data_IF_482373112562
#
_entry.id   IF_482373112562
#
_cell.length_a   1.000
_cell.length_b   1.000
_cell.length_c   1.000
_cell.angle_alpha   90.00
_cell.angle_beta   90.00
_cell.angle_gamma   90.00
#
_symmetry.space_group_name_H-M   'P 1'
#
loop_
_entity.id
_entity.type
_entity.pdbx_description
1 polymer ?
#
# COMPACT_ATOMS: atom_id res chain seq x y z
N UNK A 1 -4.38 28.81 -19.54
CA UNK A 1 -3.84 27.74 -19.29
C UNK A 1 -4.11 26.97 -18.30
N UNK A 2 -4.82 25.68 -18.34
CA UNK A 2 -5.29 25.05 -16.93
C UNK A 2 -4.15 24.29 -16.33
N UNK A 3 -4.11 24.07 -15.07
CA UNK A 3 -3.04 23.59 -14.30
C UNK A 3 -2.90 22.35 -13.73
N UNK A 4 -2.00 21.32 -13.89
CA UNK A 4 -1.92 20.50 -13.03
C UNK A 4 -0.77 20.14 -11.35
N UNK A 5 -1.34 19.91 -10.85
CA UNK A 5 -0.56 19.80 -9.32
C UNK A 5 0.10 18.42 -9.75
N UNK A 6 1.58 18.35 -9.34
CA UNK A 6 1.92 17.18 -9.00
C UNK A 6 2.43 16.73 -7.95
N UNK A 7 1.86 15.99 -7.01
CA UNK A 7 2.15 15.35 -5.44
C UNK A 7 2.66 14.23 -5.26
N UNK A 8 2.45 13.15 -6.36
CA UNK A 8 2.87 11.82 -6.27
C UNK A 8 3.87 11.82 -5.96
N UNK A 9 4.92 11.07 -4.54
CA UNK A 9 6.30 10.74 -4.30
C UNK A 9 6.78 10.21 -5.40
N UNK A 10 7.68 11.06 -6.48
CA UNK A 10 8.68 10.47 -7.35
C UNK A 10 10.02 10.95 -6.79
N UNK A 11 11.10 10.37 -7.50
CA UNK A 11 12.28 10.70 -6.98
C UNK A 11 12.89 12.10 -8.33
N UNK A 12 13.54 11.93 -8.58
CA UNK A 12 14.23 12.76 -9.92
C UNK A 12 12.98 12.76 -11.10
N UNK A 13 11.91 13.61 -11.21
CA UNK A 13 11.01 13.75 -12.49
C UNK A 13 11.72 13.74 -13.90
N UNK A 14 13.03 14.63 -13.67
CA UNK A 14 13.63 14.51 -14.93
C UNK A 14 14.23 13.43 -15.51
N UNK A 15 15.13 12.87 -14.82
CA UNK A 15 15.65 11.51 -14.81
C UNK A 15 14.54 10.71 -15.33
N UNK A 16 13.31 9.92 -14.16
CA UNK A 16 12.45 9.38 -14.51
C UNK A 16 11.24 9.42 -15.23
N UNK A 17 10.45 10.56 -14.98
CA UNK A 17 9.57 11.10 -16.17
C UNK A 17 9.91 11.96 -17.11
N UNK A 18 10.64 12.27 -18.14
CA UNK A 18 11.09 13.14 -18.82
C UNK A 18 10.15 13.51 -19.87
N UNK A 19 9.42 12.30 -20.38
CA UNK A 19 8.09 12.55 -21.28
C UNK A 19 6.99 13.51 -20.68
N UNK A 20 6.83 13.07 -18.94
CA UNK A 20 5.62 13.91 -18.50
C UNK A 20 5.29 15.29 -18.90
N UNK A 21 6.55 16.62 -18.43
CA UNK A 21 6.33 17.92 -19.00
C UNK A 21 5.97 18.39 -20.39
N UNK A 22 6.54 17.14 -21.93
CA UNK A 22 6.10 17.47 -23.19
C UNK A 22 5.07 17.08 -23.24
N UNK A 23 4.32 15.58 -22.16
CA UNK A 23 3.00 15.41 -22.70
C UNK A 23 1.95 16.24 -22.34
N UNK A 24 2.21 17.09 -21.16
CA UNK A 24 1.46 18.22 -20.56
C UNK A 24 1.26 19.61 -21.62
N UNK A 25 2.73 19.96 -21.79
CA UNK A 25 2.33 20.92 -22.96
C UNK A 25 1.94 20.63 -24.45
N UNK A 26 1.82 19.85 -24.69
CA UNK A 26 1.35 19.53 -26.25
C UNK A 26 -0.37 19.22 -26.00
N UNK A 27 -1.11 19.59 -24.29
CA UNK A 27 -2.23 19.72 -24.19
C UNK A 27 -2.86 20.81 -23.88
N UNK A 28 -1.31 21.83 -23.40
CA UNK A 28 -2.04 23.20 -23.07
C UNK A 28 -2.09 23.30 -21.30
N UNK A 29 -1.09 22.05 -20.94
CA UNK A 29 -1.51 22.15 -19.43
C UNK A 29 -0.32 22.71 -18.70
N UNK A 30 -0.21 23.55 -17.94
CA UNK A 30 1.26 23.72 -16.87
C UNK A 30 1.03 22.50 -16.09
N UNK A 31 2.42 22.18 -15.85
CA UNK A 31 2.90 21.31 -14.98
C UNK A 31 2.99 21.74 -14.04
N UNK A 32 2.57 21.70 -12.73
CA UNK A 32 2.81 22.09 -11.40
C UNK A 32 3.60 21.46 -10.20
N UNK A 33 4.84 21.13 -10.36
CA UNK A 33 5.28 19.67 -9.07
C UNK A 33 6.11 20.20 -7.89
N UNK A 34 4.93 19.36 -7.36
CA UNK A 34 5.55 19.86 -5.80
C UNK A 34 5.81 18.62 -4.62
N UNK A 35 7.39 18.28 -4.38
CA UNK A 35 7.91 17.36 -4.26
C UNK A 35 8.06 17.12 -2.36
N UNK A 36 8.01 17.04 -1.58
CA UNK A 36 7.51 17.30 0.13
C UNK A 36 8.85 16.32 0.45
N UNK A 37 9.11 14.92 -0.01
CA UNK A 37 9.55 13.57 0.14
C UNK A 37 8.51 13.26 1.40
N UNK A 38 7.38 13.70 1.50
CA UNK A 38 6.53 13.34 2.46
C UNK A 38 5.16 13.55 1.74
N UNK A 39 4.12 13.03 2.39
CA UNK A 39 2.83 13.24 1.80
C UNK A 39 3.00 14.86 2.41
N UNK A 40 1.88 15.21 1.48
CA UNK A 40 1.37 17.21 2.19
C UNK A 40 0.26 17.09 3.18
N UNK A 41 0.41 18.24 4.27
CA UNK A 41 -0.74 18.19 5.15
C UNK A 41 -1.90 18.68 4.57
N UNK A 42 -3.01 19.07 5.02
CA UNK A 42 -4.14 19.52 4.50
C UNK A 42 -3.56 20.81 4.01
N UNK A 43 -3.15 21.81 4.90
CA UNK A 43 -3.03 23.05 4.84
C UNK A 43 -1.52 23.36 3.74
N UNK A 44 -1.27 22.42 3.66
CA UNK A 44 -0.06 22.82 2.27
C UNK A 44 -0.74 22.43 1.34
N UNK A 45 -1.52 21.66 1.10
CA UNK A 45 -2.88 21.48 -0.15
C UNK A 45 -3.65 22.41 -0.70
N UNK A 46 -4.00 23.08 0.59
CA UNK A 46 -5.01 24.47 0.20
C UNK A 46 -4.72 25.30 -0.43
N UNK A 47 -3.09 25.70 0.51
CA UNK A 47 -2.41 26.66 -0.35
C UNK A 47 -2.31 26.71 -1.70
N UNK A 48 -1.97 25.15 -2.43
CA UNK A 48 -1.74 25.00 -3.99
C UNK A 48 -2.67 24.71 -4.62
N UNK A 49 -3.51 24.48 -4.20
CA UNK A 49 -4.76 24.03 -4.60
C UNK A 49 -5.60 24.97 -5.54
N UNK A 50 -5.47 26.47 -5.07
CA UNK A 50 -6.27 27.64 -4.99
C UNK A 50 -6.75 27.69 -6.62
N UNK A 51 -5.78 27.73 -7.40
CA UNK A 51 -5.83 27.63 -8.68
C UNK A 51 -5.42 27.10 -9.73
N UNK A 52 -5.86 25.69 -9.08
CA UNK A 52 -5.87 24.29 -9.68
C UNK A 52 -6.52 23.48 -10.38
N UNK A 53 -6.71 23.16 -11.27
CA UNK A 53 -7.66 22.45 -12.12
C UNK A 53 -7.59 21.12 -11.85
N UNK A 54 -6.58 20.55 -11.75
CA UNK A 54 -6.28 18.85 -11.71
C UNK A 54 -5.22 18.45 -10.77
N UNK A 55 -5.02 17.27 -10.30
CA UNK A 55 -3.91 17.03 -9.41
C UNK A 55 -3.67 15.37 -9.27
N UNK A 56 -2.50 14.96 -9.83
CA UNK A 56 -1.66 13.89 -9.57
C UNK A 56 -1.48 13.69 -8.48
N UNK A 57 -1.96 12.77 -7.51
CA UNK A 57 -1.74 12.36 -5.96
C UNK A 57 -1.42 11.40 -5.52
N UNK A 58 -0.19 11.28 -4.63
CA UNK A 58 -0.16 9.93 -3.73
C UNK A 58 -0.94 9.59 -3.00
N UNK A 59 -0.50 9.99 -1.87
CA UNK A 59 -1.47 9.53 -0.28
C UNK A 59 -1.70 10.14 0.37
N UNK A 60 -1.53 11.89 -0.09
CA UNK A 60 -2.25 12.98 0.36
C UNK A 60 -3.24 13.05 0.90
N UNK A 61 -4.29 13.30 1.65
CA UNK A 61 -5.08 14.08 2.14
C UNK A 61 -6.17 15.10 1.59
N UNK A 62 -7.06 14.55 0.97
CA UNK A 62 -8.35 15.30 0.10
C UNK A 62 -9.72 15.13 1.23
N UNK A 63 -9.63 15.51 1.67
CA UNK A 63 -10.59 16.09 2.85
C UNK A 63 -11.67 16.70 2.57
N UNK A 64 -12.94 16.97 2.70
CA UNK A 64 -14.11 18.18 2.53
C UNK A 64 -12.97 19.58 2.56
N UNK A 65 -12.64 19.86 3.77
CA UNK A 65 -11.98 20.79 3.76
C UNK A 65 -10.88 21.43 2.31
N UNK A 66 -9.91 20.65 2.27
CA UNK A 66 -9.50 20.53 0.90
C UNK A 66 -9.93 20.61 -0.19
N UNK A 67 -10.97 19.92 -0.63
CA UNK A 67 -12.01 20.40 -1.84
C UNK A 67 -12.52 21.61 -1.69
N UNK A 68 -13.20 22.04 -0.42
CA UNK A 68 -13.67 23.37 -0.60
C UNK A 68 -13.08 24.22 -1.04
N UNK A 69 -11.46 24.21 -0.79
CA UNK A 69 -10.96 25.80 -1.00
C UNK A 69 -10.40 25.55 -2.59
N UNK A 70 -10.41 24.43 -3.18
CA UNK A 70 -10.00 23.84 -4.38
C UNK A 70 -10.91 24.18 -5.85
N UNK A 71 -11.49 25.39 -6.46
CA UNK A 71 -12.86 25.99 -6.77
C UNK A 71 -12.59 26.01 -8.09
N UNK A 72 -11.32 25.40 -8.70
CA UNK A 72 -11.18 24.87 -10.39
C UNK A 72 -10.91 23.77 -10.11
N UNK A 73 -10.88 22.69 -8.91
CA UNK A 73 -10.73 21.15 -9.46
C UNK A 73 -11.61 20.83 -10.45
N UNK A 74 -11.01 19.68 -11.34
CA UNK A 74 -12.17 18.89 -11.76
C UNK A 74 -11.89 17.48 -11.71
N UNK A 75 -10.68 17.34 -11.34
CA UNK A 75 -10.09 15.64 -11.25
C UNK A 75 -9.28 15.29 -10.10
N UNK A 76 -9.33 14.28 -9.48
CA UNK A 76 -8.07 13.96 -8.30
C UNK A 76 -7.56 12.86 -9.47
N UNK A 77 -6.41 12.56 -10.02
CA UNK A 77 -5.80 11.46 -10.12
C UNK A 77 -5.13 10.69 -9.37
N UNK A 78 -5.35 9.50 -8.81
CA UNK A 78 -4.75 8.89 -7.70
C UNK A 78 -3.31 7.72 -8.70
N UNK A 79 -2.47 7.94 -8.40
CA UNK A 79 -1.35 7.05 -9.06
C UNK A 79 -0.98 6.25 -8.11
N UNK A 80 -1.92 5.40 -7.75
CA UNK A 80 -2.17 3.60 -7.01
C UNK A 80 -3.44 3.47 -7.00
N UNK A 81 -3.69 2.45 -6.55
CA UNK A 81 -5.53 1.73 -6.23
C UNK A 81 -5.83 2.01 -4.73
N UNK A 82 -5.12 2.09 -3.99
CA UNK A 82 -5.78 2.69 -2.38
C UNK A 82 -6.00 4.13 -2.74
N UNK A 83 -7.33 4.47 -2.16
CA UNK A 83 -8.40 5.72 -2.10
C UNK A 83 -8.83 6.16 -1.00
N UNK A 84 -8.49 5.20 -0.17
CA UNK A 84 -8.79 5.54 1.59
C UNK A 84 -8.55 7.28 1.85
N UNK A 85 -7.70 7.68 1.08
CA UNK A 85 -7.13 8.80 1.61
C UNK A 85 -8.21 9.91 0.70
N UNK A 86 -9.15 9.80 0.16
CA UNK A 86 -10.01 10.57 -0.39
C UNK A 86 -11.41 10.72 -0.18
N UNK A 87 -12.16 11.35 0.39
CA UNK A 87 -13.52 11.31 0.63
C UNK A 87 -14.13 11.40 -0.86
N UNK A 88 -14.46 10.46 -1.26
CA UNK A 88 -15.27 10.02 -2.61
C UNK A 88 -16.53 11.06 -2.93
N UNK A 89 -17.57 11.06 -1.54
CA UNK A 89 -18.91 11.43 -1.66
C UNK A 89 -18.22 13.34 -1.65
N UNK A 90 -17.56 13.67 -0.90
CA UNK A 90 -17.29 15.04 -0.89
C UNK A 90 -17.00 15.48 -2.41
N UNK A 91 -16.14 14.50 -2.97
CA UNK A 91 -15.74 14.83 -4.42
C UNK A 91 -16.97 15.02 -5.35
N UNK A 92 -17.56 13.74 -4.99
CA UNK A 92 -18.83 13.48 -6.20
C UNK A 92 -19.88 14.61 -5.97
N UNK A 93 -20.21 14.88 -5.12
CA UNK A 93 -20.72 16.77 -4.53
C UNK A 93 -20.55 17.76 -5.41
N UNK A 94 -19.15 17.95 -5.33
CA UNK A 94 -18.38 19.25 -5.78
C UNK A 94 -17.90 19.04 -7.24
N UNK A 95 -18.40 17.94 -8.02
CA UNK A 95 -18.05 17.45 -9.29
C UNK A 95 -16.52 17.29 -9.99
N UNK A 96 -16.22 16.72 -8.88
CA UNK A 96 -14.60 16.37 -9.05
C UNK A 96 -14.72 14.63 -9.51
N UNK A 97 -14.04 14.62 -10.50
CA UNK A 97 -13.82 12.99 -10.96
C UNK A 97 -12.63 12.81 -10.06
N UNK A 98 -12.42 11.41 -9.04
CA UNK A 98 -11.47 10.16 -8.50
C UNK A 98 -11.34 9.27 -9.53
N UNK A 99 -10.27 9.29 -9.84
CA UNK A 99 -9.48 7.98 -10.44
C UNK A 99 -8.36 7.62 -9.70
N UNK A 100 -8.20 6.14 -10.43
CA UNK A 100 -6.95 5.28 -9.98
C UNK A 100 -6.14 4.35 -10.63
N UNK A 101 -5.34 4.25 -10.65
CA UNK A 101 -4.71 3.40 -12.09
C UNK A 101 -4.43 1.98 -11.40
N UNK A 102 -5.49 1.25 -11.25
CA UNK A 102 -5.44 -0.37 -11.27
C UNK A 102 -4.74 -1.44 -12.51
N UNK A 103 -3.82 -0.77 -12.78
CA UNK A 103 -2.57 -1.60 -13.65
C UNK A 103 -2.10 -3.10 -13.04
N UNK A 104 -2.34 -4.17 -13.73
CA UNK A 104 -2.16 -5.00 -13.56
C UNK A 104 -0.11 -5.33 -12.68
N UNK A 105 0.29 -4.58 -13.39
CA UNK A 105 1.85 -4.59 -12.98
C UNK A 105 2.08 -4.48 -11.66
N UNK A 106 1.04 -3.86 -11.07
CA UNK A 106 1.25 -2.55 -9.54
C UNK A 106 0.77 -3.84 -8.68
N UNK A 107 0.16 -5.01 -9.18
CA UNK A 107 -0.57 -5.94 -7.95
C UNK A 107 0.77 -6.99 -8.60
N UNK A 108 1.56 -7.32 -9.07
CA UNK A 108 2.94 -8.19 -9.33
C UNK A 108 3.91 -7.31 -8.56
N UNK A 109 4.39 -5.90 -8.44
CA UNK A 109 5.01 -5.07 -7.58
C UNK A 109 5.35 -5.29 -6.71
N UNK A 110 3.70 -5.73 -5.54
CA UNK A 110 3.39 -5.41 -4.24
C UNK A 110 3.33 -6.59 -3.70
N UNK A 111 3.15 -7.49 -4.57
CA UNK A 111 3.35 -9.23 -4.44
C UNK A 111 4.96 -9.42 -3.92
N UNK A 112 5.73 -8.84 -5.07
CA UNK A 112 7.15 -8.85 -4.93
C UNK A 112 7.82 -8.55 -3.54
N UNK A 113 7.05 -6.70 -3.00
CA UNK A 113 7.28 -6.48 -2.10
C UNK A 113 6.91 -7.82 -0.89
N UNK A 114 6.15 -8.10 -0.83
CA UNK A 114 4.99 -9.18 0.26
C UNK A 114 6.04 -9.93 0.49
N UNK A 115 6.43 -10.88 -0.66
CA UNK A 115 7.49 -11.69 -0.23
C UNK A 115 9.07 -11.39 0.06
N UNK A 116 9.48 -10.07 -0.65
CA UNK A 116 11.01 -9.87 0.04
C UNK A 116 10.90 -9.86 1.44
N UNK A 117 9.70 -9.00 2.18
CA UNK A 117 9.22 -8.99 3.59
C UNK A 117 9.20 -10.92 3.89
N UNK A 118 8.34 -11.65 3.55
CA UNK A 118 8.49 -12.70 4.29
C UNK A 118 9.56 -13.47 4.42
N UNK A 119 10.31 -13.28 2.91
CA UNK A 119 11.70 -14.40 3.19
C UNK A 119 12.66 -13.31 4.14
N UNK A 120 12.48 -12.12 4.08
CA UNK A 120 13.33 -11.13 5.12
C UNK A 120 13.36 -11.79 6.32
N UNK A 121 12.43 -11.59 6.52
CA UNK A 121 11.55 -12.17 8.06
C UNK A 121 12.18 -13.76 8.51
N UNK A 122 11.47 -14.80 7.92
CA UNK A 122 12.32 -16.05 7.51
C UNK A 122 13.47 -16.36 7.61
N UNK A 123 14.39 -15.95 6.54
CA UNK A 123 15.59 -16.02 6.69
C UNK A 123 16.37 -14.98 7.71
N UNK A 124 15.57 -13.88 8.37
CA UNK A 124 16.48 -13.25 9.31
C UNK A 124 17.70 -12.15 8.61
N UNK A 125 17.51 -11.90 7.13
CA UNK A 125 18.18 -11.04 6.42
C UNK A 125 18.77 -10.33 6.83
N UNK A 126 18.38 -8.86 8.17
CA UNK A 126 18.94 -7.98 7.94
C UNK A 126 20.18 -8.01 9.17
N UNK A 127 19.25 -9.28 10.13
CA UNK A 127 20.12 -9.98 11.49
C UNK A 127 21.71 -10.18 10.61
N UNK A 128 21.36 -11.50 10.01
CA UNK A 128 22.26 -11.69 9.25
C UNK A 128 23.77 -10.89 8.79
N UNK A 129 22.78 -10.39 7.61
CA UNK A 129 24.02 -9.30 6.89
C UNK A 129 25.10 -8.65 8.33
N UNK A 130 23.75 -7.87 9.41
CA UNK A 130 24.92 -7.02 10.51
C UNK A 130 25.82 -8.01 10.80
N UNK A 131 25.48 -8.68 11.25
CA UNK A 131 26.54 -9.99 11.95
C UNK A 131 27.35 -10.12 11.23
N UNK A 132 27.30 -10.67 9.66
CA UNK A 132 28.53 -10.28 9.16
C UNK A 132 29.76 -9.27 9.44
N UNK A 133 28.80 -7.64 9.01
CA UNK A 133 29.73 -6.70 8.89
C UNK A 133 29.99 -6.70 10.18
N UNK A 134 29.65 -6.91 11.08
CA UNK A 134 30.56 -6.90 12.77
C UNK A 134 31.32 -7.88 13.18
N UNK A 135 31.88 -8.59 11.83
CA UNK A 135 32.94 -9.82 11.61
C UNK A 135 32.40 -10.49 12.66
N UNK A 136 31.36 -10.87 13.04
CA UNK A 136 31.04 -12.41 13.01
C UNK A 136 30.55 -13.79 12.32
N UNK A 137 30.89 -15.03 12.85
CA UNK A 137 30.67 -15.62 11.96
C UNK A 137 30.46 -17.20 12.47
N UNK A 138 28.87 -17.27 12.85
CA UNK A 138 28.54 -18.49 13.70
C UNK A 138 27.60 -19.27 13.16
N UNK A 139 27.49 -19.82 12.27
CA UNK A 139 26.77 -20.81 11.53
C UNK A 139 25.93 -22.07 12.40
N UNK A 140 26.47 -22.03 13.09
CA UNK A 140 25.60 -23.03 13.75
C UNK A 140 24.40 -22.03 15.01
N UNK A 141 24.69 -21.20 15.24
CA UNK A 141 23.70 -20.45 15.98
C UNK A 141 22.74 -19.88 14.94
N UNK A 142 23.00 -19.18 14.04
CA UNK A 142 22.48 -18.16 13.22
C UNK A 142 21.45 -19.53 11.98
N UNK A 143 21.95 -20.49 11.97
CA UNK A 143 20.89 -21.66 11.68
C UNK A 143 19.96 -21.86 12.70
N UNK A 144 19.50 -21.76 13.50
CA UNK A 144 18.90 -22.35 14.69
C UNK A 144 17.62 -20.90 14.63
N UNK A 145 18.07 -19.89 14.03
CA UNK A 145 17.35 -18.84 14.04
C UNK A 145 16.53 -18.74 12.87
N UNK A 146 16.79 -19.31 11.25
CA UNK A 146 16.21 -18.72 10.27
C UNK A 146 15.10 -20.25 9.65
N UNK A 147 14.06 -19.85 9.24
CA UNK A 147 12.69 -21.15 9.10
C UNK A 147 13.06 -20.91 7.42
N UNK A 148 12.67 -21.86 7.29
CA UNK A 148 12.59 -22.01 5.58
C UNK A 148 10.81 -21.53 5.23
N UNK A 149 10.78 -21.53 4.10
CA UNK A 149 9.19 -21.37 3.89
C UNK A 149 8.47 -22.17 2.73
N UNK A 150 8.99 -23.49 2.87
CA UNK A 150 8.35 -25.04 2.56
C UNK A 150 8.46 -25.73 4.07
N UNK A 151 6.82 -26.06 3.69
CA UNK A 151 5.92 -26.55 3.63
C UNK A 151 5.26 -25.66 4.59
N UNK A 152 5.25 -24.38 4.57
CA UNK A 152 4.78 -23.70 5.51
C UNK A 152 3.26 -23.13 5.15
N UNK A 153 2.26 -23.14 5.63
CA UNK A 153 1.11 -22.89 5.43
C UNK A 153 0.87 -20.75 5.77
N UNK A 154 0.10 -20.05 3.85
CA UNK A 154 0.42 -18.69 4.51
C UNK A 154 -1.29 -18.32 4.08
N UNK A 155 -1.43 -17.96 5.54
CA UNK A 155 -2.78 -17.11 5.49
C UNK A 155 -2.83 -15.76 4.67
N UNK A 156 -3.79 -15.90 3.84
CA UNK A 156 -4.07 -14.36 2.66
C UNK A 156 -5.52 -13.58 3.43
N UNK A 157 -4.93 -12.69 3.92
CA UNK A 157 -6.80 -11.58 4.29
C UNK A 157 -6.61 -10.56 3.03
N UNK A 158 -7.69 -10.94 2.25
CA UNK A 158 -7.97 -10.43 0.93
C UNK A 158 -7.42 -11.02 -0.46
N UNK A 159 -8.15 -11.63 -0.91
CA UNK A 159 -7.80 -12.20 -2.17
C UNK A 159 -8.22 -11.14 -3.32
N UNK A 160 -8.08 -10.01 -3.58
CA UNK A 160 -8.06 -9.11 -4.42
C UNK A 160 -6.97 -9.22 -5.47
N UNK A 161 -6.24 -8.48 -6.39
CA UNK A 161 -5.69 -8.32 -7.37
C UNK A 161 -3.97 -8.12 -7.08
N UNK A 162 -4.03 -7.95 -5.61
CA UNK A 162 -2.52 -8.06 -4.99
C UNK A 162 -2.00 -9.69 -4.36
N UNK A 163 -3.56 -10.07 -3.90
CA UNK A 163 -3.36 -11.35 -2.99
C UNK A 163 -3.03 -12.21 -3.82
N UNK A 164 -3.90 -12.41 -4.78
CA UNK A 164 -3.66 -13.59 -6.01
C UNK A 164 -2.51 -13.38 -6.49
N UNK A 165 -1.71 -12.63 -6.84
CA UNK A 165 -0.68 -12.14 -7.40
C UNK A 165 0.25 -12.87 -6.61
N UNK A 166 -0.04 -12.41 -4.72
CA UNK A 166 1.05 -13.26 -3.38
C UNK A 166 0.50 -14.77 -3.75
N UNK A 167 -0.63 -15.32 -3.52
CA UNK A 167 -1.20 -16.83 -4.10
C UNK A 167 -0.35 -17.35 -4.88
N UNK A 168 0.12 -16.63 -6.12
CA UNK A 168 0.25 -16.92 -7.24
C UNK A 168 1.65 -17.72 -6.92
N UNK A 169 2.65 -16.65 -6.25
CA UNK A 169 4.11 -16.82 -5.80
C UNK A 169 3.90 -18.21 -4.70
N UNK A 170 3.36 -17.87 -3.84
CA UNK A 170 2.95 -19.13 -2.75
C UNK A 170 3.49 -20.74 -3.16
N UNK A 171 2.83 -20.53 -4.57
CA UNK A 171 2.90 -21.93 -5.26
C UNK A 171 4.22 -22.54 -5.75
N UNK A 172 4.83 -21.59 -6.08
CA UNK A 172 6.36 -21.31 -6.42
C UNK A 172 7.26 -21.92 -5.49
N UNK A 173 6.98 -21.09 -4.13
CA UNK A 173 7.74 -21.63 -2.98
C UNK A 173 7.10 -22.82 -2.22
N UNK A 174 6.40 -23.52 -2.45
CA UNK A 174 5.35 -25.06 -2.33
C UNK A 174 4.51 -24.77 -0.81
N UNK A 175 4.09 -23.32 -0.81
CA UNK A 175 3.13 -22.92 0.69
C UNK A 175 1.80 -23.58 0.13
N UNK A 176 1.38 -24.16 1.56
CA UNK A 176 -0.15 -24.59 1.75
C UNK A 176 -1.16 -23.12 1.58
N UNK A 177 -2.08 -22.75 1.03
CA UNK A 177 -2.89 -21.44 0.90
C UNK A 177 -3.97 -21.51 1.59
N UNK A 178 -4.13 -20.75 2.59
CA UNK A 178 -6.00 -20.39 2.80
C UNK A 178 -5.75 -19.20 2.81
N UNK A 179 -6.86 -18.47 2.41
CA UNK A 179 -7.78 -16.88 2.14
C UNK A 179 -8.72 -17.09 2.96
N UNK A 180 -8.53 -15.52 3.42
CA UNK A 180 -10.31 -15.04 4.05
C UNK A 180 -10.59 -13.45 2.81
N UNK A 181 -11.95 -13.51 2.15
CA UNK A 181 -12.40 -12.72 1.87
C UNK A 181 -13.59 -12.27 1.90
N UNK A 182 -14.20 -11.25 1.55
CA UNK A 182 -16.18 -11.30 1.54
C UNK A 182 -16.19 -12.38 0.56
N UNK A 183 -15.92 -12.26 -0.40
CA UNK A 183 -16.21 -12.77 -1.44
C UNK A 183 -15.12 -13.61 -2.00
N UNK A 184 -15.82 -15.54 -2.10
CA UNK A 184 -15.16 -16.21 -1.99
C UNK A 184 -14.69 -16.63 -3.69
N UNK A 185 -13.76 -17.10 -4.09
CA UNK A 185 -12.91 -17.36 -5.59
C UNK A 185 -12.79 -18.32 -5.73
N UNK A 186 -14.04 -19.29 -5.99
CA UNK A 186 -14.09 -21.09 -6.00
C UNK A 186 -13.39 -21.20 -7.49
N UNK A 187 -13.26 -19.94 -8.46
CA UNK A 187 -12.21 -20.36 -9.72
C UNK A 187 -10.94 -20.47 -9.55
N UNK A 188 -10.38 -19.77 -8.42
CA UNK A 188 -8.80 -20.22 -7.63
C UNK A 188 -8.78 -21.83 -7.13
N UNK A 189 -9.64 -21.60 -6.47
CA UNK A 189 -9.33 -22.73 -5.40
C UNK A 189 -9.22 -23.93 -6.18
N UNK A 190 -9.67 -24.48 -7.07
CA UNK A 190 -9.27 -25.86 -7.87
C UNK A 190 -8.11 -25.74 -8.66
N UNK A 191 -7.69 -24.50 -8.93
CA UNK A 191 -6.85 -24.27 -10.22
C UNK A 191 -5.50 -24.30 -9.47
N UNK A 192 -5.33 -23.75 -7.88
CA UNK A 192 -4.25 -23.29 -7.67
C UNK A 192 -3.96 -23.35 -6.25
N UNK A 193 -5.14 -24.60 -5.95
CA UNK A 193 -4.77 -25.88 -4.30
C UNK A 193 -5.16 -24.32 -3.39
N UNK A 194 -6.20 -23.39 -3.37
CA UNK A 194 -6.53 -22.22 -2.53
C UNK A 194 -7.61 -23.02 -1.28
N UNK A 195 -7.53 -22.86 -0.23
CA UNK A 195 -8.41 -22.96 0.89
C UNK A 195 -9.10 -21.86 1.52
N UNK A 196 -10.67 -21.89 1.39
CA UNK A 196 -11.12 -20.59 1.96
C UNK A 196 -11.37 -21.38 3.29
N UNK A 197 -11.11 -19.74 4.07
CA UNK A 197 -11.60 -20.06 5.58
C UNK A 197 -12.08 -18.86 6.27
N UNK A 198 -12.66 -18.80 7.36
CA UNK A 198 -13.26 -18.01 8.21
C UNK A 198 -11.50 -17.37 8.49
N UNK A 199 -11.60 -15.98 9.06
CA UNK A 199 -10.85 -14.72 9.75
C UNK A 199 -9.94 -15.70 11.12
N UNK A 200 -11.04 -16.56 11.80
CA UNK A 200 -10.24 -16.72 12.65
C UNK A 200 -9.23 -18.45 12.89
N UNK A 201 -10.14 -19.57 11.91
CA UNK A 201 -9.44 -20.68 11.60
C UNK A 201 -8.45 -20.08 10.62
N UNK A 202 -7.75 -19.01 9.30
CA UNK A 202 -6.77 -18.61 8.55
C UNK A 202 -6.31 -17.98 9.98
N UNK A 203 -6.15 -17.33 11.05
CA UNK A 203 -4.83 -17.14 11.98
C UNK A 203 -4.45 -17.92 12.90
N UNK A 204 -5.36 -18.90 13.15
CA UNK A 204 -4.95 -20.46 13.92
C UNK A 204 -4.41 -21.26 13.21
N UNK A 205 -4.24 -21.30 11.99
CA UNK A 205 -3.67 -22.58 11.23
C UNK A 205 -2.37 -21.68 10.09
N UNK A 206 -2.11 -20.56 10.31
CA UNK A 206 -1.27 -20.11 9.19
C UNK A 206 0.12 -19.76 9.84
N UNK A 207 1.11 -19.76 9.53
CA UNK A 207 2.69 -19.93 9.83
C UNK A 207 3.10 -18.58 9.34
N UNK A 208 2.42 -17.98 8.11
CA UNK A 208 2.47 -16.49 7.74
C UNK A 208 1.65 -16.39 7.45
N UNK A 209 1.20 -14.83 7.86
CA UNK A 209 -0.17 -14.07 7.71
C UNK A 209 -0.01 -12.86 6.74
N UNK A 210 -0.20 -12.84 5.80
CA UNK A 210 -0.44 -11.28 4.92
C UNK A 210 -1.56 -10.79 4.69
N UNK A 211 -1.42 -8.90 4.98
CA UNK A 211 -2.88 -8.47 4.66
C UNK A 211 -2.39 -7.83 3.27
N UNK A 212 -3.96 -7.70 2.37
CA UNK A 212 -4.18 -7.80 0.86
C UNK A 212 -5.59 -6.97 1.13
N UNK A 213 -6.22 -6.25 1.78
CA UNK A 213 -7.48 -5.92 1.98
C UNK A 213 -7.23 -4.40 2.25
N UNK A 214 -8.48 -3.89 2.09
CA UNK A 214 -8.69 -2.23 1.85
C UNK A 214 -8.74 -1.84 3.27
N UNK A 215 -8.48 -0.46 3.30
CA UNK A 215 -8.82 0.24 4.70
C UNK A 215 -10.50 0.44 4.51
N UNK A 216 -11.16 0.12 5.60
CA UNK A 216 -12.48 0.74 5.69
C UNK A 216 -12.98 0.24 7.37
N UNK A 217 -14.21 1.45 7.44
CA UNK A 217 -14.29 1.15 9.03
C UNK A 217 -13.94 -0.39 9.86
N UNK A 218 -14.31 -1.48 8.84
CA UNK A 218 -14.85 -3.33 9.47
C UNK A 218 -13.41 -3.63 9.23
N UNK A 219 -12.62 -2.97 8.27
CA UNK A 219 -10.93 -3.86 8.52
C UNK A 219 -10.50 -2.87 9.29
N UNK A 220 -10.26 -1.77 9.59
CA UNK A 220 -9.77 -0.73 10.91
C UNK A 220 -9.46 -1.92 12.14
N UNK A 221 -8.35 -1.79 12.59
CA UNK A 221 -7.72 -2.58 13.90
C UNK A 221 -8.45 -3.88 13.82
N UNK A 222 -8.91 -4.81 12.54
CA UNK A 222 -9.33 -5.81 12.47
C UNK A 222 -8.43 -6.81 13.10
N UNK A 223 -7.01 -6.34 13.08
CA UNK A 223 -6.06 -7.09 13.53
C UNK A 223 -5.74 -6.86 15.07
N UNK A 224 -6.31 -7.09 15.82
CA UNK A 224 -5.99 -6.51 17.39
C UNK A 224 -5.31 -7.62 18.32
N UNK A 225 -5.72 -7.44 19.70
CA UNK A 225 -4.81 -8.24 20.77
C UNK A 225 -5.38 -9.20 21.20
N UNK A 226 -7.00 -9.77 20.46
CA UNK A 226 -7.94 -11.19 20.38
C UNK A 226 -7.15 -12.08 19.23
N UNK A 227 -6.71 -11.16 17.68
CA UNK A 227 -6.55 -11.94 16.79
C UNK A 227 -5.33 -12.27 16.82
N UNK A 228 -4.41 -11.44 17.24
CA UNK A 228 -3.02 -11.66 17.54
C UNK A 228 -2.87 -12.95 18.55
N UNK A 229 -3.97 -12.91 19.70
CA UNK A 229 -3.58 -14.26 20.44
C UNK A 229 -4.38 -15.39 19.55
N UNK A 230 -4.63 -15.65 19.25
CA UNK A 230 -5.17 -17.00 17.72
C UNK A 230 -3.63 -17.02 16.95
N UNK A 231 -2.78 -16.71 16.54
CA UNK A 231 -1.94 -16.95 15.98
C UNK A 231 -0.80 -17.30 16.46
N UNK A 232 -0.10 -18.43 15.70
CA UNK A 232 0.99 -19.33 16.47
C UNK A 232 1.93 -18.40 17.33
N UNK A 233 2.50 -19.16 18.07
CA UNK A 233 3.91 -18.33 18.35
C UNK A 233 5.28 -18.09 17.77
N UNK A 234 5.34 -19.22 16.78
CA UNK A 234 6.14 -18.84 15.41
C UNK A 234 5.87 -17.71 14.15
N UNK A 235 4.54 -17.66 14.46
CA UNK A 235 3.72 -16.74 12.82
C UNK A 235 4.57 -15.98 13.09
N UNK A 236 4.52 -15.27 11.76
CA UNK A 236 4.69 -13.65 11.33
C UNK A 236 3.72 -13.52 10.72
N UNK A 237 3.68 -12.05 10.64
CA UNK A 237 2.78 -10.88 9.73
C UNK A 237 3.29 -10.48 8.63
N UNK A 238 2.45 -9.88 8.00
CA UNK A 238 3.04 -9.10 6.62
C UNK A 238 2.08 -8.03 6.68
N UNK A 239 2.63 -6.95 6.53
CA UNK A 239 1.04 -5.76 6.48
C UNK A 239 1.75 -4.89 5.04
N UNK A 240 1.63 -5.00 4.07
CA UNK A 240 1.78 -4.25 2.87
C UNK A 240 0.59 -3.59 2.44
N UNK A 241 -0.66 -3.55 2.78
CA UNK A 241 -2.07 -2.71 2.17
C UNK A 241 -1.80 -1.76 3.11
N UNK A 242 -2.67 -1.69 4.93
CA UNK A 242 -2.64 -0.05 5.54
C UNK A 242 -2.00 -0.44 7.11
N UNK A 243 -1.59 0.71 7.59
CA UNK A 243 -0.90 0.20 8.57
C UNK A 243 -1.89 0.08 9.43
N UNK A 244 -3.44 1.07 9.65
CA UNK A 244 -4.32 0.84 10.51
C UNK A 244 -5.56 0.22 10.42
N UNK A 245 -4.93 -1.38 9.65
CA UNK A 245 -5.99 -2.34 9.67
C UNK A 245 -5.06 -3.29 10.66
N UNK A 246 -4.07 -3.01 11.59
CA UNK A 246 -3.60 -3.96 12.47
C UNK A 246 -3.22 -2.80 13.66
N UNK A 247 -3.51 -3.07 14.43
CA UNK A 247 -3.65 -2.07 16.39
C UNK A 247 -2.37 -2.60 16.50
N UNK A 248 -0.91 -1.57 16.05
CA UNK A 248 0.31 -1.29 16.42
C UNK A 248 0.71 -1.76 17.61
N UNK A 249 -0.07 -1.58 18.91
CA UNK A 249 0.08 -1.64 20.26
C UNK A 249 0.12 -3.17 20.55
N UNK A 250 -0.73 -3.43 20.60
CA UNK A 250 -0.87 -5.16 20.81
C UNK A 250 0.09 -5.73 19.60
N UNK A 251 0.33 -5.75 18.57
CA UNK A 251 0.99 -6.42 17.79
C UNK A 251 2.51 -5.94 18.51
N UNK A 252 3.06 -5.06 18.57
CA UNK A 252 4.34 -4.46 19.19
C UNK A 252 4.72 -4.91 20.28
N UNK A 253 3.77 -5.42 21.07
CA UNK A 253 3.47 -6.02 22.94
C UNK A 253 3.73 -7.58 22.52
N UNK A 254 3.30 -7.90 21.86
CA UNK A 254 3.21 -9.12 21.36
C UNK A 254 4.83 -9.92 20.74
N UNK A 255 5.48 -8.89 19.83
CA UNK A 255 6.92 -9.35 19.42
C UNK A 255 7.84 -9.02 20.43
N UNK A 256 7.51 -8.19 21.25
CA UNK A 256 8.22 -8.12 22.97
C UNK A 256 8.84 -8.58 23.40
N UNK A 257 7.40 -9.66 23.54
CA UNK A 257 7.45 -10.85 24.11
C UNK A 257 7.71 -12.39 23.71
N UNK A 258 7.86 -12.18 22.51
CA UNK A 258 7.98 -13.17 22.33
C UNK A 258 7.16 -14.01 21.71
N UNK A 259 5.61 -13.65 21.73
CA UNK A 259 4.66 -14.11 21.30
C UNK A 259 4.31 -13.88 19.66
N UNK A 260 5.27 -13.53 19.07
CA UNK A 260 5.16 -13.51 17.25
C UNK A 260 6.28 -14.16 17.50
N UNK A 261 6.68 -14.71 15.84
CA UNK A 261 7.80 -15.04 15.57
C UNK A 261 8.60 -14.01 14.57
N UNK A 262 7.63 -13.30 14.29
CA UNK A 262 8.14 -11.74 13.66
C UNK A 262 7.28 -10.81 13.32
N UNK A 263 7.68 -9.57 12.28
CA UNK A 263 6.67 -8.83 11.06
C UNK A 263 7.61 -8.18 10.50
N UNK A 264 7.15 -8.06 8.98
CA UNK A 264 7.33 -7.48 8.05
C UNK A 264 6.45 -6.45 7.54
N UNK A 265 7.05 -5.14 7.93
CA UNK A 265 5.45 -4.06 7.55
C UNK A 265 6.34 -2.91 6.61
N UNK A 266 5.37 -2.79 5.53
CA UNK A 266 5.72 -1.65 4.70
C UNK A 266 4.79 -0.40 4.71
N UNK A 267 3.93 -0.98 5.94
CA UNK A 267 2.87 0.58 5.85
C UNK A 267 2.38 0.80 7.49
N UNK A 268 2.35 2.09 8.00
CA UNK A 268 2.10 2.59 8.96
C UNK A 268 1.06 3.51 9.93
N UNK A 269 0.51 3.16 11.36
CA UNK A 269 -0.44 3.70 11.15
C UNK A 269 -0.63 4.95 11.03
N UNK A 270 0.71 5.66 11.00
CA UNK A 270 0.87 7.40 11.02
C UNK A 270 2.04 7.50 10.17
N UNK A 271 1.90 7.89 9.11
CA UNK A 271 3.07 7.93 7.76
C UNK A 271 3.45 9.72 7.13
N UNK A 272 4.65 9.67 7.35
CA UNK A 272 5.58 9.13 7.73
C UNK A 272 5.60 8.45 9.71
N UNK A 273 6.36 7.72 10.27
CA UNK A 273 5.85 7.20 11.25
C UNK A 273 6.67 8.21 12.44
N UNK A 274 6.27 8.56 13.57
CA UNK A 274 6.53 9.66 14.49
C UNK A 274 7.50 9.44 15.24
N UNK A 275 8.14 9.71 16.10
CA UNK A 275 8.61 9.20 17.51
C UNK A 275 7.87 8.24 18.25
N UNK A 276 6.34 8.71 18.16
CA UNK A 276 5.18 7.93 18.89
C UNK A 276 4.96 6.64 18.34
N UNK A 277 5.30 6.46 16.99
CA UNK A 277 5.03 4.55 17.20
C UNK A 277 6.40 4.17 17.10
N UNK A 278 5.96 2.98 17.95
CA UNK A 278 6.93 2.14 18.55
C UNK A 278 8.24 1.37 17.91
N UNK A 279 7.60 1.28 16.43
CA UNK A 279 8.32 0.60 15.77
C UNK A 279 9.61 1.45 15.01
N UNK A 280 9.61 3.06 14.92
CA UNK A 280 10.18 3.66 14.45
C UNK A 280 11.66 3.78 15.62
N UNK A 281 11.32 3.46 17.00
CA UNK A 281 12.62 3.78 17.67
C UNK A 281 13.65 2.54 18.42
N UNK A 282 13.13 1.18 17.88
CA UNK A 282 13.22 -0.17 18.04
C UNK A 282 14.71 -0.12 18.04
N UNK A 283 15.46 -0.01 16.90
CA UNK A 283 16.87 0.00 16.89
C UNK A 283 16.52 -1.72 16.86
N UNK A 284 17.41 -2.85 17.48
CA UNK A 284 18.40 -4.04 18.04
C UNK A 284 16.91 -4.86 18.88
N UNK A 285 16.23 -3.50 19.60
CA UNK A 285 14.97 -4.56 20.66
C UNK A 285 14.42 -5.37 20.10
N UNK A 286 13.90 -5.53 19.04
CA UNK A 286 12.91 -6.32 18.20
C UNK A 286 13.63 -7.11 17.34
N UNK A 287 14.09 -8.04 17.28
CA UNK A 287 15.17 -8.73 16.47
C UNK A 287 14.30 -9.58 15.04
N UNK A 288 13.11 -9.52 15.21
CA UNK A 288 12.61 -10.03 13.91
C UNK A 288 11.76 -9.38 13.34
N UNK A 289 11.85 -7.84 13.42
CA UNK A 289 10.83 -7.06 12.59
C UNK A 289 11.68 -6.36 11.09
N UNK A 290 10.79 -6.52 10.27
CA UNK A 290 11.26 -5.41 9.03
C UNK A 290 10.47 -4.95 8.47
N UNK A 291 10.80 -3.60 8.46
CA UNK A 291 10.29 -1.99 7.80
C UNK A 291 10.40 -1.37 6.73
N UNK A 292 9.68 -1.33 5.89
CA UNK A 292 9.81 -0.64 4.84
C UNK A 292 9.06 0.74 4.40
N UNK A 293 9.71 1.77 4.10
CA UNK A 293 8.85 3.37 4.17
C UNK A 293 7.78 3.05 3.08
N UNK A 294 7.27 2.42 2.66
CA UNK A 294 5.88 2.43 1.92
C UNK A 294 6.12 2.61 0.71
N UNK A 295 7.19 1.92 -0.35
CA UNK A 295 7.74 1.96 -1.50
C UNK A 295 7.00 1.61 -2.29
N UNK A 296 6.26 0.13 -2.53
CA UNK A 296 5.36 -0.15 -2.94
C UNK A 296 6.09 -0.82 -4.21
N UNK A 297 5.33 -0.51 -5.26
CA UNK A 297 6.51 -0.58 -6.95
C UNK A 297 7.36 0.17 -6.83
N UNK A 298 8.46 -0.75 -7.80
CA UNK A 298 9.60 0.49 -7.67
C UNK A 298 9.57 1.20 -8.66
N UNK A 299 10.88 1.68 -9.67
CA UNK A 299 10.50 3.00 -10.72
C UNK A 299 9.48 2.90 -11.74
N UNK A 300 9.92 1.91 -12.40
CA UNK A 300 9.26 1.69 -13.34
C UNK A 300 7.97 1.67 -13.62
N UNK A 301 7.14 1.02 -12.45
CA UNK A 301 6.07 0.94 -12.23
C UNK A 301 5.48 2.12 -11.82
N UNK A 302 5.97 3.01 -10.94
CA UNK A 302 5.92 4.41 -10.55
C UNK A 302 5.58 5.24 -11.96
N UNK A 303 5.95 4.89 -12.69
CA UNK A 303 6.72 6.04 -14.00
C UNK A 303 5.27 5.36 -14.62
N UNK A 304 4.33 4.37 -14.99
CA UNK A 304 3.50 3.65 -15.64
C UNK A 304 2.08 3.99 -14.81
N UNK A 305 2.48 4.16 -13.58
CA UNK A 305 1.22 4.86 -12.59
C UNK A 305 0.76 6.26 -13.08
N UNK A 306 1.98 7.25 -12.89
CA UNK A 306 1.70 8.86 -13.29
C UNK A 306 1.41 9.04 -14.64
N UNK A 307 1.78 8.26 -15.51
CA UNK A 307 1.67 8.36 -16.76
C UNK A 307 0.45 8.16 -16.77
N UNK A 308 -0.29 7.15 -16.48
CA UNK A 308 -2.12 6.21 -16.70
C UNK A 308 -2.37 7.77 -16.31
N UNK A 309 -2.11 8.24 -14.62
CA UNK A 309 -2.94 9.24 -14.06
C UNK A 309 -2.89 10.15 -14.90
N UNK A 310 -2.07 10.78 -15.15
CA UNK A 310 -1.81 11.86 -16.61
C UNK A 310 -3.15 11.50 -17.41
N UNK A 311 -3.48 10.62 -18.13
CA UNK A 311 -4.15 10.62 -18.88
C UNK A 311 -5.43 11.27 -18.67
N UNK A 312 -5.91 10.27 -17.98
CA UNK A 312 -6.80 10.38 -16.82
C UNK A 312 -6.86 12.08 -16.61
N UNK A 313 -5.93 13.04 -16.50
CA UNK A 313 -6.13 14.36 -16.61
C UNK A 313 -6.44 14.84 -17.52
N UNK A 314 -5.79 14.38 -18.90
CA UNK A 314 -6.01 15.25 -19.98
C UNK A 314 -7.26 14.86 -20.40
N UNK A 315 -7.83 13.61 -20.14
CA UNK A 315 -9.28 13.39 -20.89
C UNK A 315 -10.33 14.38 -20.18
N UNK A 316 -10.24 14.56 -19.04
CA UNK A 316 -11.06 15.29 -17.95
C UNK A 316 -11.02 16.69 -18.32
N UNK A 317 -9.71 17.35 -18.19
CA UNK A 317 -9.23 18.52 -18.73
C UNK A 317 -9.57 18.88 -20.12
N UNK A 318 -9.68 18.25 -21.04
CA UNK A 318 -10.35 18.17 -22.73
C UNK A 318 -12.11 18.00 -22.47
N UNK A 319 -12.52 17.50 -21.42
CA UNK A 319 -13.72 17.34 -21.23
C UNK A 319 -14.33 16.04 -21.90
N UNK A 320 -13.69 14.87 -21.71
CA UNK A 320 -13.63 13.49 -21.96
C UNK A 320 -13.99 13.17 -20.46
N UNK A 321 -14.58 11.50 -20.84
CA UNK A 321 -14.43 11.08 -19.80
C UNK A 321 -12.99 10.06 -19.12
N UNK A 322 -12.45 10.18 -18.18
CA UNK A 322 -11.39 9.42 -17.75
C UNK A 322 -11.62 7.61 -17.94
N UNK A 323 -10.89 7.03 -17.99
CA UNK A 323 -10.87 5.34 -17.86
C UNK A 323 -10.97 4.49 -16.54
N UNK A 324 -10.79 5.07 -15.09
CA UNK A 324 -10.36 4.44 -14.39
C UNK A 324 -10.95 4.96 -13.45
N UNK A 325 -12.23 5.27 -13.34
CA UNK A 325 -13.65 6.77 -12.08
C UNK A 325 -13.77 5.37 -11.68
N UNK A 326 -13.63 6.09 -10.18
CA UNK A 326 -14.00 5.51 -8.78
C UNK A 326 -15.62 6.00 -8.09
N UNK A 327 -15.20 7.33 -8.48
CA UNK A 327 -16.79 7.99 -8.19
C UNK A 327 -18.00 7.75 -8.99
N UNK A 328 -19.47 7.69 -8.92
CA UNK A 328 -20.41 7.80 -10.06
C UNK A 328 -20.76 9.19 -10.29
N UNK A 329 -20.74 9.64 -11.55
CA UNK A 329 -21.69 11.13 -12.09
C UNK A 329 -20.77 11.98 -11.55
N UNK A 330 -19.49 12.54 -11.39
CA UNK A 330 -19.84 14.06 -10.56
C UNK A 330 -19.88 14.88 -11.33
N UNK A 331 -20.45 14.89 -13.04
CA UNK A 331 -20.88 15.89 -13.74
C UNK A 331 -22.34 16.25 -13.34
N UNK A 332 -22.85 15.99 -13.04
CA UNK A 332 -24.17 15.33 -12.84
C UNK A 332 -24.60 16.39 -11.32
N UNK A 333 -23.43 16.26 -10.57
CA UNK A 333 -23.50 17.37 -9.28
C UNK A 333 -22.80 18.61 -9.48
N UNK A 334 -22.67 18.99 -10.78
CA UNK A 334 -22.27 20.53 -10.64
C UNK A 334 -23.55 21.74 -10.59
N UNK A 335 -23.20 22.30 -9.58
CA UNK A 335 -24.08 23.66 -9.88
C UNK A 335 -24.35 24.23 -11.21
N UNK A 336 -25.17 24.20 -11.83
CA UNK A 336 -25.39 25.36 -13.55
C UNK A 336 -24.85 26.53 -12.66
#
# INVERSE_FOLDING_TARGET
MKKCLFTFRFGDMNRFLPDLPGMFKAHEIELVVSLLGRNHTEDELISKLADVDAVIAGVDPFTPRVMDSAKKLRIIARAGVGFDNVDLEAATRRGIYVTWTPIPELGKAVADETFTLILSVLRRVPQLDRHIREGGYDTEKMASLVSDAFPLTLGIIGLGKIGVEVARRARGFEMNVLYHDQIRRQDLEKDWNLHFSTLDELLSNSDIVTIHTNLTSETRSMIGEREISMMKNTAIIINTARGPIIDEEPLFDALAKGRLGGAGLSVFSEEPPTPRCRFYKLGDRLPNVVLLPHIGPGISIRRLLAITAAQDVIEVLEGRQPKYVLNKDPVAARPS
#
